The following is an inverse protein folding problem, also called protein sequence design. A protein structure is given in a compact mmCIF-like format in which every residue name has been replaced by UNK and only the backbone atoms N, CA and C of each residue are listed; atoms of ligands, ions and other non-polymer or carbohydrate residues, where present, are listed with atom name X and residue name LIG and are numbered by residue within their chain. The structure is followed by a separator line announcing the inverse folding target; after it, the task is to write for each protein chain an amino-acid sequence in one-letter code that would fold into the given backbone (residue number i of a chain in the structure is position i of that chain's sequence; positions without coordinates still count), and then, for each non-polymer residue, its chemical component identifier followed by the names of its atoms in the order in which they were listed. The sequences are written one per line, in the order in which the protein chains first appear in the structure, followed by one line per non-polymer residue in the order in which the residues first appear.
data_IF_554369403446
#
_entry.id   IF_554369403446
#
_cell.length_a   1.000
_cell.length_b   1.000
_cell.length_c   1.000
_cell.angle_alpha   90.00
_cell.angle_beta   90.00
_cell.angle_gamma   90.00
#
_symmetry.space_group_name_H-M   'P 1'
#
loop_
_entity.id
_entity.type
_entity.pdbx_description
1 polymer ?
#
# COMPACT_ATOMS: atom_id res chain seq x y z
N UNK A 1 -12.82 16.34 11.83
CA UNK A 1 -12.85 17.27 10.34
C UNK A 1 -14.16 16.77 9.70
N UNK A 2 -15.06 17.73 8.73
CA UNK A 2 -16.26 17.41 8.36
C UNK A 2 -16.06 17.39 6.89
N UNK A 3 -16.32 16.60 6.03
CA UNK A 3 -16.46 16.89 4.65
C UNK A 3 -17.77 16.35 4.15
N UNK A 4 -19.14 17.33 3.71
CA UNK A 4 -20.21 16.79 2.82
C UNK A 4 -21.44 16.18 4.23
N UNK A 5 -21.20 17.15 5.29
CA UNK A 5 -22.05 16.36 5.88
C UNK A 5 -21.22 15.21 6.83
N UNK A 6 -20.23 14.72 6.23
CA UNK A 6 -19.68 13.54 6.62
C UNK A 6 -18.55 14.15 8.06
N UNK A 7 -18.79 13.40 9.14
CA UNK A 7 -17.65 13.53 10.25
C UNK A 7 -16.82 12.49 9.92
N UNK A 8 -15.28 13.41 10.02
CA UNK A 8 -14.17 12.27 9.95
C UNK A 8 -13.35 12.31 11.49
N UNK A 9 -12.76 11.32 11.67
CA UNK A 9 -12.36 11.28 13.26
C UNK A 9 -10.63 11.50 13.05
N UNK A 10 -10.36 12.44 13.45
CA UNK A 10 -8.79 12.39 13.29
C UNK A 10 -7.88 12.60 14.62
N UNK A 11 -6.76 11.99 14.57
CA UNK A 11 -5.79 11.32 15.54
C UNK A 11 -4.57 12.36 15.27
N UNK A 12 -3.41 12.38 16.48
CA UNK A 12 -3.01 12.89 16.23
C UNK A 12 -1.69 12.29 17.32
N UNK A 13 -1.40 11.00 16.74
CA UNK A 13 -0.16 9.91 17.35
C UNK A 13 0.76 9.90 16.20
N UNK A 14 1.94 9.15 17.18
CA UNK A 14 3.38 9.11 16.30
C UNK A 14 3.27 7.98 16.59
N UNK A 15 3.05 6.93 17.48
CA UNK A 15 3.08 5.48 17.55
C UNK A 15 1.80 5.52 16.73
N UNK A 16 2.06 4.00 15.89
CA UNK A 16 0.57 3.44 15.26
C UNK A 16 -0.43 2.73 16.07
N UNK A 17 0.56 1.71 16.92
CA UNK A 17 -0.31 1.35 18.21
C UNK A 17 -1.19 2.26 18.74
N UNK A 18 -1.01 3.80 19.13
CA UNK A 18 -1.08 4.03 20.26
C UNK A 18 -2.84 4.90 19.35
N UNK A 19 -2.79 4.27 18.09
CA UNK A 19 -4.25 5.17 17.28
C UNK A 19 -5.50 4.19 17.56
N UNK A 20 -6.76 4.20 17.84
CA UNK A 20 -7.43 3.44 18.32
C UNK A 20 -8.59 3.60 17.21
N UNK A 21 -8.02 3.11 16.09
CA UNK A 21 -8.61 2.46 14.64
C UNK A 21 -10.61 1.78 14.75
N UNK A 22 -10.73 1.11 16.15
CA UNK A 22 -11.39 0.76 15.69
C UNK A 22 -12.62 1.78 16.54
N UNK A 23 -12.36 2.50 17.36
CA UNK A 23 -12.91 4.00 17.80
C UNK A 23 -13.58 4.37 16.43
N UNK A 24 -12.85 4.64 15.39
CA UNK A 24 -13.11 5.16 14.35
C UNK A 24 -13.97 4.39 13.38
N UNK A 25 -14.27 3.54 13.42
CA UNK A 25 -14.55 1.88 12.48
C UNK A 25 -13.72 1.76 11.59
N UNK A 26 -12.24 2.36 11.27
CA UNK A 26 -11.88 1.75 10.90
C UNK A 26 -10.78 0.10 10.30
N UNK A 27 -11.42 -0.39 9.20
CA UNK A 27 -10.93 -1.73 9.35
C UNK A 27 -9.44 -1.54 8.52
N UNK A 28 -9.35 -0.80 7.28
CA UNK A 28 -8.54 -0.86 6.70
C UNK A 28 -7.67 0.50 6.64
N UNK A 29 -6.07 0.23 7.13
CA UNK A 29 -5.55 1.43 6.67
C UNK A 29 -4.50 1.36 6.20
N UNK A 30 -4.56 2.80 5.57
CA UNK A 30 -3.47 3.21 4.30
C UNK A 30 -2.14 3.60 5.13
N UNK A 31 -1.41 3.15 4.94
CA UNK A 31 0.39 3.57 6.00
C UNK A 31 0.25 4.09 4.85
N UNK A 32 1.01 5.49 4.70
CA UNK A 32 1.21 6.43 3.95
C UNK A 32 2.41 7.54 4.13
N UNK A 33 2.72 7.35 5.91
CA UNK A 33 3.66 8.06 6.26
C UNK A 33 5.37 8.08 5.34
N UNK A 34 5.51 6.99 5.41
CA UNK A 34 6.48 6.61 4.24
C UNK A 34 7.78 6.12 5.44
N UNK A 35 7.68 6.17 6.93
CA UNK A 35 8.31 5.52 7.57
C UNK A 35 8.38 3.81 8.54
N UNK A 36 6.82 3.52 8.20
CA UNK A 36 6.40 1.99 8.38
C UNK A 36 6.16 1.09 7.63
N UNK A 37 6.98 0.66 6.75
CA UNK A 37 7.05 0.54 5.30
C UNK A 37 7.29 -0.99 5.17
N UNK A 38 7.75 -1.60 6.75
CA UNK A 38 7.71 -3.15 6.59
C UNK A 38 6.80 -3.72 7.21
N UNK A 39 6.35 -5.48 7.11
CA UNK A 39 5.35 -6.12 7.77
C UNK A 39 4.98 -6.02 9.53
N UNK A 40 6.80 -5.76 9.81
CA UNK A 40 6.65 -5.87 11.44
C UNK A 40 6.43 -4.18 11.87
N UNK A 41 6.72 -3.31 11.41
CA UNK A 41 6.27 -1.71 11.57
C UNK A 41 4.88 -1.23 11.00
N UNK A 42 4.61 -1.79 10.17
CA UNK A 42 2.78 -1.21 9.69
C UNK A 42 1.92 -2.41 10.43
N UNK A 43 2.30 -3.48 11.34
CA UNK A 43 1.61 -4.35 12.24
C UNK A 43 1.46 -3.68 13.52
N UNK A 44 1.73 -2.79 13.48
CA UNK A 44 1.16 -1.51 14.55
C UNK A 44 0.29 -1.17 14.73
N UNK A 45 -0.21 -0.95 13.49
CA UNK A 45 -1.79 0.05 13.28
C UNK A 45 -3.20 -1.30 13.68
N UNK A 46 -2.42 -2.81 13.57
CA UNK A 46 -3.27 -3.92 14.02
C UNK A 46 -3.28 -3.70 15.45
N UNK A 47 -2.81 -3.66 15.81
CA UNK A 47 -2.68 -2.83 17.80
C UNK A 47 -3.84 -1.89 17.83
N UNK A 48 -3.99 -1.14 17.34
CA UNK A 48 -5.04 0.06 17.25
C UNK A 48 -6.53 -0.70 16.34
N UNK A 49 -6.49 -1.89 16.35
CA UNK A 49 -7.70 -2.69 15.53
C UNK A 49 -8.22 -2.69 14.37
N UNK A 50 -7.55 -2.38 13.69
CA UNK A 50 -7.20 -2.51 12.28
C UNK A 50 -7.51 -4.06 11.35
N UNK A 51 -8.01 -4.09 10.66
CA UNK A 51 -8.03 -5.66 10.05
C UNK A 51 -6.93 -5.95 9.22
N UNK A 52 -6.49 -4.93 7.85
CA UNK A 52 -5.92 -5.46 7.51
C UNK A 52 -4.75 -3.56 7.50
N UNK A 53 -3.72 -3.74 6.29
CA UNK A 53 -2.61 -2.52 6.41
C UNK A 53 -2.42 -2.76 5.07
N UNK A 54 -2.58 -1.02 4.26
CA UNK A 54 -1.80 -0.92 2.62
C UNK A 54 -0.64 -0.27 2.99
N UNK A 55 0.51 -0.48 2.70
CA UNK A 55 1.29 0.22 2.31
C UNK A 55 1.57 1.02 0.91
N UNK A 56 1.60 2.46 1.49
CA UNK A 56 1.28 3.42 -0.03
C UNK A 56 2.66 3.66 -1.04
N UNK A 57 4.01 2.56 -0.38
CA UNK A 57 5.80 2.63 -0.66
C UNK A 57 5.79 0.93 -0.87
N UNK A 58 7.01 1.12 -1.50
CA UNK A 58 7.62 -0.63 -1.97
C UNK A 58 7.51 -0.76 0.09
N UNK A 59 7.86 -2.03 -0.24
CA UNK A 59 8.14 -2.99 1.06
C UNK A 59 9.25 -4.02 0.79
N UNK A 60 9.92 -4.10 1.69
CA UNK A 60 11.36 -4.94 1.93
C UNK A 60 10.92 -6.49 1.82
N UNK A 61 9.58 -6.14 2.67
CA UNK A 61 9.02 -7.83 3.10
C UNK A 61 7.48 -7.88 2.87
N UNK A 62 6.78 -6.98 2.43
CA UNK A 62 5.35 -7.07 2.31
C UNK A 62 4.91 -7.20 0.92
N UNK A 63 4.00 -8.61 1.15
CA UNK A 63 4.05 -9.14 -0.76
C UNK A 63 3.18 -7.39 -1.17
N UNK A 64 3.69 -7.14 -2.61
CA UNK A 64 3.24 -6.46 -3.42
C UNK A 64 2.05 -6.85 -4.59
N UNK A 65 0.97 -5.75 -4.87
CA UNK A 65 0.24 -6.06 -5.65
C UNK A 65 0.35 -5.16 -6.77
N UNK A 66 -0.29 -4.69 -7.63
CA UNK A 66 -0.43 -3.69 -8.47
C UNK A 66 -1.48 -3.79 -9.33
N UNK A 67 -2.52 -3.67 -9.26
CA UNK A 67 -4.18 -3.18 -9.87
C UNK A 67 -3.96 -3.29 -11.09
N UNK A 68 -4.86 -4.69 -11.58
CA UNK A 68 -4.82 -4.93 -12.92
C UNK A 68 -3.35 -6.19 -13.67
N UNK A 69 -2.64 -6.25 -12.82
CA UNK A 69 -1.31 -7.06 -13.07
C UNK A 69 -1.16 -8.36 -12.06
N UNK A 70 -1.38 -8.56 -11.01
CA UNK A 70 -1.18 -9.59 -9.89
C UNK A 70 -1.85 -9.93 -9.18
N UNK A 71 -3.42 -8.96 -9.02
CA UNK A 71 -4.19 -9.10 -7.74
C UNK A 71 -5.10 -10.51 -8.00
N UNK A 72 -5.19 -11.23 -8.95
CA UNK A 72 -5.43 -12.71 -9.24
C UNK A 72 -4.92 -13.19 -7.75
N UNK A 73 -3.50 -12.99 -7.41
CA UNK A 73 -2.66 -13.39 -6.68
C UNK A 73 -2.69 -13.16 -4.75
N UNK A 74 -3.82 -12.60 -4.84
CA UNK A 74 -3.79 -11.87 -3.33
C UNK A 74 -4.36 -12.91 -2.69
N UNK A 75 -3.84 -12.78 -1.55
CA UNK A 75 -4.62 -14.20 -0.63
C UNK A 75 -5.37 -13.23 0.59
N UNK A 76 -6.66 -13.50 0.84
CA UNK A 76 -7.42 -12.93 1.98
C UNK A 76 -6.32 -12.92 3.52
N UNK A 77 -5.45 -13.97 3.64
CA UNK A 77 -4.80 -14.34 4.84
C UNK A 77 -4.08 -12.95 4.82
N UNK A 78 -3.31 -12.54 3.92
CA UNK A 78 -2.41 -11.21 4.19
C UNK A 78 -2.94 -10.25 4.81
N UNK A 79 -2.30 -9.92 5.90
CA UNK A 79 -2.84 -8.52 7.23
C UNK A 79 -2.14 -7.22 6.76
N UNK A 80 -1.00 -7.84 5.82
CA UNK A 80 -0.10 -6.51 5.67
C UNK A 80 -0.06 -6.65 3.95
N UNK A 81 0.06 -5.74 3.06
CA UNK A 81 0.66 -5.47 1.66
C UNK A 81 0.79 -4.54 1.40
N UNK A 82 1.62 -4.32 0.42
CA UNK A 82 2.27 -2.67 -0.56
C UNK A 82 1.47 -2.98 -1.68
N UNK A 83 1.30 -1.44 -2.08
CA UNK A 83 0.49 -1.28 -3.31
C UNK A 83 2.24 -0.65 -4.03
N UNK A 84 2.73 -1.30 -4.10
CA UNK A 84 4.19 -0.87 -4.27
C UNK A 84 4.73 0.74 -4.55
N UNK A 85 5.32 0.98 -5.84
CA UNK A 85 5.62 2.32 -5.76
C UNK A 85 4.83 3.07 -7.14
N UNK A 86 4.56 4.74 -6.94
CA UNK A 86 4.03 4.85 -8.26
C UNK A 86 4.53 5.05 -9.85
N UNK A 87 5.91 4.33 -9.69
CA UNK A 87 6.48 4.15 -11.13
C UNK A 87 6.21 2.39 -11.27
N UNK A 88 6.58 1.81 -10.27
CA UNK A 88 6.11 0.32 -10.41
C UNK A 88 4.41 0.24 -11.11
N UNK A 89 3.65 0.98 -10.59
CA UNK A 89 2.33 0.83 -11.08
C UNK A 89 2.37 1.59 -13.13
N UNK A 90 3.16 2.38 -12.71
CA UNK A 90 2.94 2.55 -14.19
C UNK A 90 3.75 1.59 -15.29
N UNK A 91 4.98 1.06 -14.88
CA UNK A 91 5.56 0.20 -15.70
C UNK A 91 4.64 -1.36 -15.61
N UNK A 92 4.40 -1.55 -14.75
CA UNK A 92 3.97 -3.21 -14.51
C UNK A 92 3.23 -3.48 -15.52
N UNK A 93 1.79 -3.03 -15.96
CA UNK A 93 1.05 -2.92 -16.97
C UNK A 93 1.52 -3.10 -18.60
N UNK A 94 2.38 -2.17 -18.61
CA UNK A 94 3.01 -2.04 -19.98
C UNK A 94 4.35 -3.66 -20.32
N UNK A 95 5.10 -3.58 -19.19
CA UNK A 95 5.67 -4.71 -18.74
C UNK A 95 5.07 -6.20 -18.86
N UNK A 96 3.86 -6.12 -18.34
CA UNK A 96 3.06 -7.39 -18.52
C UNK A 96 2.22 -7.26 -20.36
N UNK A 97 1.74 -6.91 -20.62
CA UNK A 97 1.38 -6.64 -21.86
C UNK A 97 2.81 -7.21 -22.91
N UNK A 98 3.47 -6.56 -22.69
CA UNK A 98 5.00 -6.98 -23.93
C UNK A 98 5.30 -8.16 -23.67
N UNK A 99 5.46 -8.51 -22.30
CA UNK A 99 6.17 -9.58 -21.77
C UNK A 99 4.55 -10.91 -22.42
N UNK A 100 3.80 -10.80 -22.07
CA UNK A 100 2.70 -11.96 -22.41
C UNK A 100 2.40 -12.22 -23.76
N UNK A 101 2.55 -11.32 -24.95
CA UNK A 101 2.65 -11.22 -26.41
C UNK A 101 4.24 -11.64 -27.19
N UNK A 102 4.99 -11.24 -26.79
CA UNK A 102 6.25 -10.99 -27.65
C UNK A 102 7.01 -12.02 -26.46
N UNK A 103 7.50 -12.06 -24.93
CA UNK A 103 8.48 -12.20 -24.37
C UNK A 103 9.48 -11.09 -24.22
N UNK A 104 9.67 -10.80 -23.01
CA UNK A 104 10.88 -9.99 -22.70
C UNK A 104 12.52 -10.61 -22.27
N UNK A 105 13.49 -10.50 -23.19
CA UNK A 105 14.78 -11.22 -22.45
C UNK A 105 15.22 -10.40 -21.58
N UNK A 106 15.54 -9.13 -21.44
CA UNK A 106 15.96 -8.19 -20.59
C UNK A 106 15.31 -6.37 -21.13
N UNK A 107 15.52 -5.42 -19.67
CA UNK A 107 14.93 -4.51 -19.88
C UNK A 107 15.83 -3.46 -19.05
N UNK A 108 16.05 -2.15 -19.47
CA UNK A 108 16.43 -1.03 -18.55
C UNK A 108 15.09 -0.21 -18.70
N UNK A 109 15.05 0.18 -17.78
CA UNK A 109 13.72 1.89 -17.50
C UNK A 109 14.71 2.81 -17.42
N UNK A 110 14.38 4.04 -17.53
CA UNK A 110 14.50 5.39 -16.55
C UNK A 110 13.02 6.01 -16.90
N UNK A 111 12.97 6.54 -15.26
CA UNK A 111 11.89 7.98 -15.17
C UNK A 111 12.04 8.61 -15.17
N UNK A 112 11.72 10.05 -16.03
CA UNK A 112 11.44 11.22 -15.54
C UNK A 112 10.31 11.77 -14.20
N UNK A 113 10.67 11.53 -13.16
CA UNK A 113 9.95 11.90 -12.34
C UNK A 113 9.95 13.53 -11.69
N UNK A 114 8.63 13.84 -11.05
CA UNK A 114 8.54 15.37 -10.40
C UNK A 114 8.43 15.32 -9.07
N UNK A 115 9.31 16.37 -8.63
CA UNK A 115 9.27 16.90 -7.42
C UNK A 115 8.53 16.04 -6.05
N UNK A 116 8.61 15.34 -4.78
CA UNK A 116 8.13 15.11 -3.82
C UNK A 116 8.86 14.96 -2.97
#
# INVERSE_FOLDING_TARGET
LVINQKPITVFAKKDPAEIPWSSAGAEYVVESTGVFTTTEKAGAHLKGGAKKVIISAPSADAPMFVCGVNLDKYDPKYKIVSNASCTTNCLAPLAKVVHDNFGIVEGLMTTVHATT
#
